data_IF_505203216405
#
_entry.id   IF_505203216405
#
_cell.length_a   1.000
_cell.length_b   1.000
_cell.length_c   1.000
_cell.angle_alpha   90.00
_cell.angle_beta   90.00
_cell.angle_gamma   90.00
#
_symmetry.space_group_name_H-M   'P 1'
#
loop_
_entity.id
_entity.type
_entity.pdbx_description
1 polymer ?
#
# COMPACT_ATOMS: atom_id res chain seq x y z
N UNK A 1 -28.33 -11.22 -26.29
CA UNK A 1 -27.34 -10.89 -25.05
C UNK A 1 -26.91 -9.66 -24.86
N UNK A 2 -26.50 -9.19 -23.54
CA UNK A 2 -25.89 -8.16 -23.69
C UNK A 2 -25.08 -8.26 -22.65
N UNK A 3 -23.64 -8.56 -23.00
CA UNK A 3 -22.90 -8.62 -21.79
C UNK A 3 -22.88 -6.97 -20.80
N UNK A 4 -22.67 -7.44 -19.25
CA UNK A 4 -22.67 -6.12 -18.19
C UNK A 4 -21.56 -5.67 -18.78
N UNK A 5 -21.14 -4.02 -18.94
CA UNK A 5 -19.86 -3.36 -18.97
C UNK A 5 -19.58 -2.91 -17.50
N UNK A 6 -18.33 -3.69 -16.93
CA UNK A 6 -17.95 -3.20 -15.95
C UNK A 6 -17.64 -1.83 -15.73
N UNK A 7 -17.84 -0.73 -14.78
CA UNK A 7 -17.20 0.55 -14.51
C UNK A 7 -15.59 0.26 -14.13
N UNK A 8 -15.03 0.75 -15.04
CA UNK A 8 -13.20 0.57 -14.55
C UNK A 8 -12.89 1.93 -13.41
N UNK A 9 -13.74 2.79 -13.38
CA UNK A 9 -13.29 4.09 -12.59
C UNK A 9 -13.29 4.28 -11.03
N UNK A 10 -12.20 4.90 -10.17
CA UNK A 10 -12.02 4.32 -9.04
C UNK A 10 -12.58 5.99 -8.37
N UNK A 11 -13.69 6.64 -7.83
CA UNK A 11 -14.07 7.73 -7.81
C UNK A 11 -13.25 8.95 -6.20
N UNK A 12 -12.04 8.48 -6.58
CA UNK A 12 -11.24 9.39 -5.71
C UNK A 12 -10.33 10.36 -6.69
N UNK A 13 -10.44 11.57 -6.57
CA UNK A 13 -9.22 12.55 -7.37
C UNK A 13 -7.58 12.55 -7.28
N UNK A 14 -7.76 12.09 -5.82
CA UNK A 14 -6.26 12.22 -4.92
C UNK A 14 -5.18 11.25 -5.69
N UNK A 15 -4.04 11.58 -5.74
CA UNK A 15 -2.66 10.81 -5.41
C UNK A 15 -2.07 10.03 -4.92
N UNK A 16 -1.18 9.17 -5.57
CA UNK A 16 -0.76 7.96 -4.90
C UNK A 16 -1.06 7.73 -3.21
N UNK A 17 -1.50 6.51 -3.04
CA UNK A 17 -1.54 6.11 -1.79
C UNK A 17 -0.04 5.84 -1.11
N UNK A 18 0.19 6.13 -0.10
CA UNK A 18 1.54 5.74 0.69
C UNK A 18 1.49 5.25 2.01
N UNK A 19 1.83 4.37 2.38
CA UNK A 19 2.23 3.77 3.80
C UNK A 19 3.37 3.44 4.12
N UNK A 20 3.31 4.03 5.10
CA UNK A 20 4.49 3.91 5.94
C UNK A 20 4.32 2.62 7.22
N UNK A 21 5.42 1.99 6.68
CA UNK A 21 4.77 0.40 7.81
C UNK A 21 6.25 0.22 8.82
N UNK A 22 6.02 0.37 9.72
CA UNK A 22 6.90 1.04 10.93
C UNK A 22 6.94 -1.09 11.78
N UNK A 23 8.29 -1.57 11.59
CA UNK A 23 8.39 -2.49 12.14
C UNK A 23 9.42 -2.83 13.15
N UNK A 24 8.92 -3.69 14.61
CA UNK A 24 10.29 -3.95 15.46
C UNK A 24 10.58 -5.02 15.75
N UNK A 25 11.73 -5.27 14.99
CA UNK A 25 12.57 -6.84 15.35
C UNK A 25 13.54 -6.95 16.68
N UNK A 26 13.05 -8.14 17.23
CA UNK A 26 14.11 -8.30 18.68
C UNK A 26 14.98 -9.83 18.13
N UNK A 27 15.73 -10.15 18.35
CA UNK A 27 16.92 -11.03 18.65
C UNK A 27 16.48 -11.87 19.98
N UNK A 28 17.17 -12.85 19.89
CA UNK A 28 16.98 -14.15 20.74
C UNK A 28 17.80 -13.44 22.11
N UNK A 29 18.31 -12.97 22.05
CA UNK A 29 19.76 -11.90 23.16
C UNK A 29 18.76 -10.23 23.64
N UNK A 30 17.29 -10.59 23.47
CA UNK A 30 16.84 -9.60 23.66
C UNK A 30 16.94 -8.06 23.05
N UNK A 31 18.00 -8.23 21.97
CA UNK A 31 18.30 -6.95 21.53
C UNK A 31 16.97 -6.26 20.63
N UNK A 32 16.86 -4.99 20.56
CA UNK A 32 15.70 -4.88 19.86
C UNK A 32 16.12 -3.26 18.24
N UNK A 33 15.60 -3.56 16.91
CA UNK A 33 15.56 -2.86 16.55
C UNK A 33 14.27 -2.14 15.79
N UNK A 34 13.98 -0.84 15.48
CA UNK A 34 13.02 -0.41 14.71
C UNK A 34 13.08 0.07 13.03
N UNK A 35 12.45 -0.39 12.55
CA UNK A 35 12.80 0.04 11.01
C UNK A 35 11.35 0.64 10.32
N UNK A 36 11.11 1.36 9.02
CA UNK A 36 10.14 1.64 8.60
C UNK A 36 10.31 0.81 6.66
N UNK A 37 9.49 1.12 6.42
CA UNK A 37 9.26 0.48 4.90
C UNK A 37 8.29 1.60 4.23
N UNK A 38 8.47 2.21 2.54
CA UNK A 38 7.52 3.05 2.58
C UNK A 38 6.87 2.09 1.13
N UNK A 39 5.21 1.80 1.64
CA UNK A 39 4.73 1.67 0.14
C UNK A 39 4.15 2.46 -0.39
N UNK A 40 4.44 2.69 -1.98
CA UNK A 40 3.26 3.21 -2.90
C UNK A 40 2.62 2.68 -3.83
N UNK A 41 1.33 2.72 -3.47
CA UNK A 41 0.12 2.28 -4.58
C UNK A 41 -0.07 3.31 -5.23
N UNK A 42 0.46 3.56 -6.46
CA UNK A 42 0.30 4.61 -7.68
C UNK A 42 -1.58 4.59 -7.78
N UNK A 43 -1.76 5.82 -8.40
CA UNK A 43 -3.48 6.03 -8.18
C UNK A 43 -3.88 5.21 -9.45
N UNK A 44 -2.93 5.11 -10.65
CA UNK A 44 -3.07 4.59 -11.81
C UNK A 44 -1.69 3.72 -12.19
N UNK A 45 -2.27 2.30 -12.75
CA UNK A 45 -1.65 1.34 -13.51
C UNK A 45 -1.12 2.24 -14.20
N UNK A 46 0.45 1.64 -15.06
CA UNK A 46 1.03 1.72 -16.19
C UNK A 46 1.10 0.59 -16.47
#
# INVERSE_FOLDING_TARGET
MTAPSLRAERSGTGNNRVYTITYRAVDDCGNAAVRSATVTVPHDQR
#
